data_IF_198758917190
#
_entry.id   IF_198758917190
#
_cell.length_a   1.000
_cell.length_b   1.000
_cell.length_c   1.000
_cell.angle_alpha   90.00
_cell.angle_beta   90.00
_cell.angle_gamma   90.00
#
_symmetry.space_group_name_H-M   'P 1'
#
loop_
_entity.id
_entity.type
_entity.pdbx_description
1 polymer ?
#
# COMPACT_ATOMS: atom_id res chain seq x y z
N UNK A 1 -32.20 35.36 -7.50
CA UNK A 1 -30.42 36.20 -7.48
C UNK A 1 -29.91 35.27 -6.96
N UNK A 2 -30.55 34.30 -5.74
CA UNK A 2 -29.83 33.13 -5.17
C UNK A 2 -29.58 31.76 -6.05
N UNK A 3 -30.64 31.99 -7.15
CA UNK A 3 -30.64 30.16 -7.85
C UNK A 3 -29.59 30.58 -9.12
N UNK A 4 -29.22 31.66 -9.27
CA UNK A 4 -28.03 31.52 -10.34
C UNK A 4 -26.24 31.70 -9.57
N UNK A 5 -26.44 31.77 -8.33
CA UNK A 5 -25.10 31.77 -7.93
C UNK A 5 -24.62 29.97 -7.43
N UNK A 6 -25.91 29.68 -7.74
CA UNK A 6 -25.97 27.85 -7.45
C UNK A 6 -25.29 27.32 -8.58
N UNK A 7 -25.53 27.94 -9.74
CA UNK A 7 -25.31 27.53 -11.01
C UNK A 7 -23.95 27.97 -11.42
N UNK A 8 -23.34 29.18 -10.62
CA UNK A 8 -21.92 29.54 -11.24
C UNK A 8 -20.65 29.13 -10.65
N UNK A 9 -21.11 27.57 -9.95
CA UNK A 9 -20.21 26.41 -9.09
C UNK A 9 -20.11 25.23 -9.95
N UNK A 10 -20.38 25.25 -10.88
CA UNK A 10 -20.76 24.15 -11.31
C UNK A 10 -20.10 23.55 -12.28
N UNK A 11 -19.47 24.15 -12.94
CA UNK A 11 -17.64 23.95 -13.77
C UNK A 11 -16.42 24.51 -13.64
N UNK A 12 -16.02 23.57 -12.52
CA UNK A 12 -14.51 23.56 -12.03
C UNK A 12 -14.35 21.92 -13.27
N UNK A 13 -13.52 22.43 -14.23
CA UNK A 13 -13.12 21.78 -15.28
C UNK A 13 -11.90 21.05 -15.01
N UNK A 14 -12.34 20.09 -13.79
CA UNK A 14 -11.17 19.40 -13.16
C UNK A 14 -10.91 18.80 -14.59
N UNK A 15 -9.59 18.20 -14.85
CA UNK A 15 -9.64 16.97 -15.61
C UNK A 15 -9.90 15.77 -14.96
N UNK A 16 -11.30 15.31 -15.18
CA UNK A 16 -11.44 14.21 -14.40
C UNK A 16 -10.76 12.96 -15.21
N UNK A 17 -10.28 12.70 -16.35
CA UNK A 17 -9.45 11.64 -16.64
C UNK A 17 -8.27 11.89 -16.17
N UNK A 18 -7.47 12.59 -15.48
CA UNK A 18 -6.09 12.67 -14.72
C UNK A 18 -6.16 12.67 -13.13
N UNK A 19 -7.31 12.76 -12.65
CA UNK A 19 -7.99 12.34 -11.65
C UNK A 19 -8.28 10.68 -11.55
N UNK A 20 -8.85 10.66 -12.21
CA UNK A 20 -9.12 8.32 -12.48
C UNK A 20 -7.88 8.03 -12.72
N UNK A 21 -6.84 8.47 -13.61
CA UNK A 21 -5.49 7.85 -13.35
C UNK A 21 -4.72 8.06 -12.20
N UNK A 22 -4.82 8.89 -11.76
CA UNK A 22 -3.99 9.13 -10.70
C UNK A 22 -4.49 8.23 -8.88
N UNK A 23 -5.68 8.51 -9.51
CA UNK A 23 -6.45 7.37 -7.98
C UNK A 23 -6.13 5.98 -8.53
N UNK A 24 -6.33 5.49 -9.75
CA UNK A 24 -6.19 4.37 -10.07
C UNK A 24 -4.92 3.70 -9.98
N UNK A 25 -3.49 4.92 -10.17
CA UNK A 25 -2.29 4.29 -10.03
C UNK A 25 -2.07 4.44 -8.22
N UNK A 26 -2.66 5.33 -7.51
CA UNK A 26 -2.44 5.41 -6.40
C UNK A 26 -3.07 3.62 -5.83
N UNK A 27 -4.00 2.94 -6.02
CA UNK A 27 -4.86 2.04 -5.63
C UNK A 27 -4.31 0.87 -5.67
N UNK A 28 -3.00 0.79 -7.02
CA UNK A 28 -1.69 -0.21 -7.19
C UNK A 28 -1.68 -0.42 -5.98
N UNK A 29 -1.28 0.87 -4.79
CA UNK A 29 -0.96 0.39 -3.26
C UNK A 29 -1.87 -0.45 -2.66
N UNK A 30 -2.97 -0.47 -2.76
CA UNK A 30 -3.79 -1.61 -2.52
C UNK A 30 -3.99 -3.08 -2.91
N UNK A 31 -3.96 -2.70 -4.43
CA UNK A 31 -3.82 -4.28 -4.91
C UNK A 31 -2.21 -5.16 -4.40
N UNK A 32 -1.14 -4.14 -4.18
CA UNK A 32 -0.05 -4.76 -3.93
C UNK A 32 -0.17 -5.60 -2.90
N UNK A 33 -0.92 -5.03 -1.72
CA UNK A 33 -1.21 -5.58 -0.74
C UNK A 33 -1.78 -6.85 -0.71
N UNK A 34 -2.78 -7.43 -1.53
CA UNK A 34 -4.08 -8.07 -1.65
C UNK A 34 -2.86 -9.12 -2.36
N UNK A 35 -1.85 -8.68 -3.82
CA UNK A 35 -1.05 -9.76 -4.26
C UNK A 35 0.00 -10.41 -3.32
N UNK A 36 1.03 -9.45 -2.21
CA UNK A 36 1.57 -10.25 -1.20
C UNK A 36 1.23 -11.41 -0.58
N UNK A 37 -0.21 -10.76 -0.02
CA UNK A 37 -0.91 -12.24 0.46
C UNK A 37 -1.27 -13.09 -0.36
N UNK A 38 -1.44 -13.09 -1.31
CA UNK A 38 -1.47 -14.36 -2.69
C UNK A 38 -0.78 -14.96 -2.71
N UNK A 39 0.36 -14.62 -2.81
CA UNK A 39 1.65 -15.14 -3.25
C UNK A 39 1.83 -15.49 -1.95
N UNK A 40 2.04 -15.27 -0.22
CA UNK A 40 2.86 -15.96 0.16
C UNK A 40 1.56 -17.46 0.64
N UNK A 41 0.26 -16.86 0.86
CA UNK A 41 -0.06 -18.49 1.03
C UNK A 41 0.10 -19.65 -0.10
N UNK A 42 0.29 -19.36 -1.22
CA UNK A 42 0.74 -20.23 -2.82
C UNK A 42 1.97 -20.96 -2.13
N UNK A 43 2.79 -20.55 -1.18
CA UNK A 43 4.29 -20.73 -1.09
C UNK A 43 4.02 -21.39 0.22
N UNK A 44 3.72 -21.91 1.26
CA UNK A 44 3.58 -21.80 2.66
C UNK A 44 4.66 -23.48 2.33
N UNK A 45 3.96 -24.36 1.78
CA UNK A 45 4.62 -25.44 1.81
C UNK A 45 6.15 -25.46 1.62
N UNK A 46 6.19 -24.44 0.19
CA UNK A 46 7.36 -24.49 -0.82
C UNK A 46 8.57 -24.01 0.59
N UNK A 47 8.34 -22.60 1.54
CA UNK A 47 9.04 -22.29 2.35
C UNK A 47 9.26 -23.05 3.76
N UNK A 48 8.14 -24.11 3.99
CA UNK A 48 8.50 -25.06 5.13
C UNK A 48 9.69 -26.05 4.61
N UNK A 49 9.69 -26.49 3.48
CA UNK A 49 10.87 -27.08 2.90
C UNK A 49 12.01 -26.07 2.34
N UNK A 50 12.13 -25.32 2.05
CA UNK A 50 13.25 -24.64 1.56
C UNK A 50 13.99 -24.06 3.13
N UNK A 51 13.13 -23.75 4.01
CA UNK A 51 14.02 -23.43 5.73
C UNK A 51 13.95 -24.51 6.46
N UNK A 52 13.49 -25.28 6.23
CA UNK A 52 13.16 -26.81 7.20
C UNK A 52 12.59 -26.57 8.25
N UNK A 53 11.79 -25.63 8.54
CA UNK A 53 11.29 -25.32 9.23
C UNK A 53 9.76 -25.93 10.05
N UNK A 54 9.58 -25.94 11.40
CA UNK A 54 8.51 -26.39 11.86
C UNK A 54 7.42 -25.75 11.36
N UNK A 55 6.00 -26.29 12.08
CA UNK A 55 4.98 -25.41 11.58
C UNK A 55 4.78 -24.20 12.41
N UNK A 56 5.30 -24.20 13.32
CA UNK A 56 5.71 -22.39 14.14
C UNK A 56 6.40 -21.44 13.34
N UNK A 57 7.82 -22.41 13.00
CA UNK A 57 8.81 -21.12 12.46
C UNK A 57 7.84 -21.05 10.71
N UNK A 58 7.25 -21.87 9.96
CA UNK A 58 6.63 -21.16 8.73
C UNK A 58 5.58 -20.17 8.54
N UNK A 59 5.04 -20.64 10.06
CA UNK A 59 3.62 -19.16 10.37
C UNK A 59 4.50 -18.57 10.67
N UNK A 60 5.43 -18.00 11.42
CA UNK A 60 6.16 -16.63 11.77
C UNK A 60 6.50 -15.84 10.50
N UNK A 61 7.10 -16.92 9.55
CA UNK A 61 7.77 -17.05 8.23
C UNK A 61 6.71 -15.71 7.67
N UNK A 62 5.17 -16.50 7.09
CA UNK A 62 4.64 -15.86 6.46
C UNK A 62 3.44 -14.35 7.18
N UNK A 63 3.25 -14.99 8.46
CA UNK A 63 2.89 -13.60 9.22
C UNK A 63 3.92 -12.09 9.65
N UNK A 64 4.95 -12.61 9.70
CA UNK A 64 6.06 -11.50 10.19
C UNK A 64 5.73 -10.15 9.34
N UNK A 65 5.45 -9.86 8.07
CA UNK A 65 4.86 -9.01 7.26
C UNK A 65 3.70 -8.21 7.37
N UNK A 66 2.86 -8.79 8.61
CA UNK A 66 1.95 -8.25 9.47
C UNK A 66 2.09 -7.21 10.30
N UNK A 67 3.36 -7.42 11.24
CA UNK A 67 3.86 -6.79 12.17
C UNK A 67 4.64 -5.48 11.51
N UNK A 68 5.03 -5.82 10.29
CA UNK A 68 5.36 -4.82 9.44
C UNK A 68 4.69 -3.34 8.95
N UNK A 69 3.49 -4.43 8.54
CA UNK A 69 2.12 -3.54 8.32
C UNK A 69 1.34 -2.40 9.78
N UNK A 70 1.66 -3.26 10.30
CA UNK A 70 1.62 -2.60 11.92
C UNK A 70 2.08 -0.83 12.35
N UNK A 71 3.10 -1.35 11.87
CA UNK A 71 4.32 -0.20 12.10
C UNK A 71 4.43 0.53 11.22
N UNK A 72 4.30 0.19 10.01
CA UNK A 72 4.16 1.02 8.87
C UNK A 72 3.06 1.87 8.76
N UNK A 73 2.05 1.49 9.09
CA UNK A 73 0.50 2.01 9.06
C UNK A 73 0.87 3.27 10.15
N UNK A 74 0.84 2.80 11.23
CA UNK A 74 1.56 3.75 12.09
C UNK A 74 2.00 5.04 12.44
N UNK A 75 3.08 5.14 11.68
CA UNK A 75 3.76 6.20 11.24
C UNK A 75 2.79 7.06 9.92
N UNK A 76 2.81 5.92 8.49
CA UNK A 76 2.52 7.00 7.53
C UNK A 76 2.07 7.89 7.50
N UNK A 77 0.82 8.15 8.18
CA UNK A 77 -0.08 9.72 8.17
C UNK A 77 1.07 10.68 8.96
N UNK A 78 1.53 10.54 9.80
CA UNK A 78 2.40 11.43 10.37
C UNK A 78 3.81 12.02 9.28
N UNK A 79 4.39 10.99 9.08
CA UNK A 79 5.22 11.01 8.01
C UNK A 79 4.84 11.76 6.47
N UNK A 80 3.83 11.58 6.33
CA UNK A 80 2.99 11.86 4.78
C UNK A 80 2.46 13.26 5.59
N UNK A 81 2.66 13.71 6.74
CA UNK A 81 2.12 15.40 6.58
C UNK A 81 3.05 16.06 6.81
N UNK A 82 4.06 15.68 6.65
CA UNK A 82 5.53 16.18 6.93
C UNK A 82 6.11 16.00 5.36
N UNK A 83 6.49 14.99 5.01
CA UNK A 83 7.03 15.23 3.85
C UNK A 83 6.33 14.73 2.54
N UNK A 84 5.15 14.52 2.39
CA UNK A 84 3.72 14.58 1.49
C UNK A 84 3.59 13.25 1.21
N UNK A 85 2.19 13.17 0.38
CA UNK A 85 1.59 12.23 0.27
C UNK A 85 2.28 11.32 -0.78
N UNK A 86 2.41 11.58 -1.71
CA UNK A 86 3.31 11.27 -3.63
C UNK A 86 4.38 10.80 -3.07
N UNK A 87 5.52 11.35 -2.34
CA UNK A 87 7.05 11.04 -2.17
C UNK A 87 7.23 9.61 -1.19
N UNK A 88 5.96 9.67 -0.07
CA UNK A 88 5.98 8.71 1.01
C UNK A 88 5.19 7.74 0.06
N UNK A 89 4.69 7.31 -0.86
CA UNK A 89 4.00 6.23 -1.83
C UNK A 89 4.70 5.99 -2.45
N UNK A 90 5.98 6.66 -3.22
CA UNK A 90 7.19 6.36 -4.29
C UNK A 90 8.26 5.64 -3.21
N UNK A 91 8.56 6.34 -1.98
CA UNK A 91 9.80 5.27 -1.11
C UNK A 91 9.13 4.36 -0.60
N UNK A 92 7.67 4.19 -0.62
CA UNK A 92 7.12 2.75 -0.14
C UNK A 92 7.11 2.14 -1.20
N UNK A 93 6.56 2.30 -2.41
CA UNK A 93 7.18 1.14 -3.68
C UNK A 93 8.10 1.15 -3.46
N UNK A 94 9.91 2.04 -3.47
CA UNK A 94 10.70 0.91 -3.57
C UNK A 94 11.29 0.37 -2.20
N UNK A 95 10.99 0.65 -1.31
CA UNK A 95 10.97 -0.16 -0.27
C UNK A 95 10.35 -2.09 -0.62
N UNK A 96 9.02 -2.23 -0.79
CA UNK A 96 8.33 -2.88 -0.71
C UNK A 96 9.36 -3.71 -3.08
N UNK A 97 9.66 -2.87 -3.31
CA UNK A 97 10.92 -3.74 -3.97
C UNK A 97 12.30 -4.29 -3.65
N UNK A 98 12.45 -3.95 -2.93
CA UNK A 98 14.04 -4.04 -2.02
C UNK A 98 13.80 -5.20 -0.95
N UNK A 99 12.57 -5.54 -0.51
CA UNK A 99 12.13 -6.85 0.23
C UNK A 99 11.51 -7.66 -0.38
N UNK A 100 10.69 -7.20 -1.76
CA UNK A 100 10.61 -8.59 -2.88
C UNK A 100 12.00 -8.99 -3.51
N UNK A 101 12.68 -8.51 -3.53
CA UNK A 101 14.15 -8.89 -3.84
C UNK A 101 14.77 -10.13 -3.22
N UNK A 102 15.14 -9.17 -1.98
CA UNK A 102 15.63 -9.55 -0.97
C UNK A 102 14.56 -10.61 -0.21
N UNK A 103 13.83 -11.06 -0.17
CA UNK A 103 12.76 -11.91 0.14
C UNK A 103 12.94 -13.71 -0.87
N UNK A 104 13.53 -13.16 -2.38
CA UNK A 104 13.76 -14.04 -3.34
C UNK A 104 14.80 -14.48 -3.28
N UNK A 105 15.91 -14.07 -2.44
CA UNK A 105 17.36 -14.16 -3.05
C UNK A 105 17.54 -15.11 -1.43
N UNK A 106 16.67 -14.92 -0.41
CA UNK A 106 16.99 -15.32 1.24
C UNK A 106 17.16 -16.62 0.70
N UNK A 107 18.60 -17.31 1.44
CA UNK A 107 18.59 -18.69 1.80
C UNK A 107 18.28 -19.36 3.06
N UNK A 108 18.13 -18.29 4.06
CA UNK A 108 17.72 -18.83 5.89
C UNK A 108 16.35 -17.81 6.15
N UNK A 109 15.62 -18.69 6.82
CA UNK A 109 14.39 -18.12 7.24
C UNK A 109 14.62 -17.08 7.81
N UNK A 110 15.84 -16.84 9.09
CA UNK A 110 15.89 -14.88 9.44
C UNK A 110 15.63 -14.02 8.60
N UNK A 111 16.69 -14.79 7.43
CA UNK A 111 16.80 -13.25 6.70
C UNK A 111 15.66 -12.72 5.82
N UNK A 112 14.90 -14.17 5.34
CA UNK A 112 13.44 -14.17 4.85
C UNK A 112 12.55 -13.36 5.56
N UNK A 113 12.38 -13.36 6.74
CA UNK A 113 11.44 -12.62 8.21
C UNK A 113 11.63 -10.95 8.08
N UNK A 114 13.45 -10.78 8.25
CA UNK A 114 13.83 -9.07 8.33
C UNK A 114 13.15 -8.46 6.64
N UNK A 115 13.35 -9.15 5.46
CA UNK A 115 13.07 -8.48 4.48
C UNK A 115 11.31 -8.29 4.37
N UNK A 116 10.76 -9.72 5.11
CA UNK A 116 9.22 -9.66 4.88
C UNK A 116 9.23 -8.47 5.90
N UNK A 117 9.85 -7.88 7.30
CA UNK A 117 9.19 -7.26 8.02
C UNK A 117 9.60 -5.41 7.01
N UNK A 118 10.06 -5.33 6.55
CA UNK A 118 10.60 -4.49 5.66
C UNK A 118 9.46 -4.20 4.49
N UNK A 119 9.16 -5.10 3.70
CA UNK A 119 8.31 -5.38 2.82
C UNK A 119 6.83 -4.54 3.46
N UNK A 120 6.38 -5.33 4.91
CA UNK A 120 5.09 -5.20 5.90
C UNK A 120 5.20 -2.74 5.91
N UNK A 121 6.34 -2.53 6.26
CA UNK A 121 6.51 -1.35 6.66
C UNK A 121 6.05 -0.70 5.13
N UNK A 122 6.43 -0.83 4.32
CA UNK A 122 6.13 -0.51 3.28
C UNK A 122 4.50 -0.45 2.62
N UNK A 123 3.79 -1.77 3.00
CA UNK A 123 2.51 -1.83 2.29
C UNK A 123 1.47 -1.40 3.27
N UNK A 124 1.98 -1.60 4.54
CA UNK A 124 1.32 -1.01 5.28
C UNK A 124 0.90 0.62 5.32
N UNK A 125 2.79 1.46 5.02
CA UNK A 125 2.71 2.64 4.73
C UNK A 125 1.31 2.54 3.48
N UNK A 126 1.67 2.06 2.21
CA UNK A 126 0.63 2.40 1.16
C UNK A 126 -0.69 2.36 1.85
N UNK A 127 -1.22 1.03 2.69
CA UNK A 127 -2.46 1.33 2.68
C UNK A 127 -3.20 2.27 3.54
N UNK A 128 -2.31 3.01 4.04
CA UNK A 128 -2.74 4.37 4.87
C UNK A 128 -3.13 5.89 3.78
N UNK A 129 -1.66 5.52 2.68
CA UNK A 129 -1.54 6.58 2.06
C UNK A 129 -2.34 6.52 0.40
N UNK A 130 -2.61 5.58 0.14
CA UNK A 130 -3.26 5.29 -1.39
C UNK A 130 -4.64 5.81 -0.76
N UNK A 131 -5.87 5.66 -0.26
CA UNK A 131 -7.05 6.23 0.15
C UNK A 131 -6.75 7.99 0.65
N UNK A 132 -5.83 8.12 1.35
CA UNK A 132 -6.01 9.76 2.01
C UNK A 132 -5.20 10.43 0.78
N UNK A 133 -4.29 10.02 -0.36
CA UNK A 133 -4.00 10.95 -1.85
C UNK A 133 -5.09 10.61 -2.64
N UNK A 134 -5.80 9.72 -2.77
CA UNK A 134 -6.77 9.61 -3.37
C UNK A 134 -8.28 10.62 -3.10
N UNK A 135 -8.31 10.99 -1.95
CA UNK A 135 -9.21 12.07 -0.81
C UNK A 135 -8.82 13.42 -1.42
N UNK A 136 -7.38 14.06 -1.37
CA UNK A 136 -6.89 14.88 -1.49
C UNK A 136 -7.18 15.20 -3.30
N UNK A 137 -6.47 14.51 -3.90
CA UNK A 137 -7.08 14.63 -5.34
C UNK A 137 -8.50 14.60 -5.76
N UNK A 138 -9.38 14.22 -5.14
CA UNK A 138 -10.76 13.55 -5.57
C UNK A 138 -11.48 14.97 -6.02
N UNK A 139 -12.33 15.25 -6.36
CA UNK A 139 -13.46 16.34 -6.47
C UNK A 139 -14.40 15.74 -5.39
N UNK A 140 -15.14 16.65 -4.64
CA UNK A 140 -15.70 16.56 -3.40
C UNK A 140 -17.08 15.78 -4.11
N UNK A 141 -17.43 16.25 -5.36
CA UNK A 141 -18.76 15.34 -5.86
C UNK A 141 -18.38 13.53 -6.33
N UNK A 142 -17.25 12.69 -6.48
CA UNK A 142 -16.50 11.74 -6.14
C UNK A 142 -16.17 11.07 -5.85
N UNK A 143 -15.29 12.07 -4.67
CA UNK A 143 -14.36 11.64 -3.02
C UNK A 143 -14.77 10.31 -2.86
N UNK A 144 -16.20 10.08 -1.94
CA UNK A 144 -15.85 9.23 -1.62
C UNK A 144 -16.22 7.52 -2.65
N UNK A 145 -16.61 7.83 -4.07
CA UNK A 145 -16.58 6.39 -5.02
C UNK A 145 -14.66 6.26 -4.80
N UNK A 146 -14.00 7.43 -5.62
CA UNK A 146 -12.60 7.13 -5.65
C UNK A 146 -11.94 6.66 -4.48
N UNK A 147 -12.17 6.85 -3.03
CA UNK A 147 -11.92 6.92 -2.02
C UNK A 147 -12.14 4.88 -1.81
N UNK A 148 -12.85 4.09 -2.23
CA UNK A 148 -13.03 3.24 -2.14
C UNK A 148 -12.21 2.20 -3.29
N UNK A 149 -11.43 2.80 -4.34
CA UNK A 149 -11.07 2.13 -5.49
C UNK A 149 -10.00 1.18 -5.26
N UNK A 150 -9.13 0.84 -3.63
CA UNK A 150 -8.33 0.11 -3.38
C UNK A 150 -8.37 -0.97 -2.52
#
# INVERSE_FOLDING_TARGET
MSDQQQESQQNESYNLPKVLFLAFVAAIGGFLFGFDSGVINGTVDALQTAFDSDAAGTGFNVASVLLGCVVGAFFAGTLADKYGRKPMMLTAGVVFIISAWGSGISEASGEFVIYRLIGGLAVGAASILAPLYISEIAPSKIRGRLATLQ
#
